data_IF_982275186798
#
_entry.id   IF_982275186798
#
_cell.length_a   1.000
_cell.length_b   1.000
_cell.length_c   1.000
_cell.angle_alpha   90.00
_cell.angle_beta   90.00
_cell.angle_gamma   90.00
#
_symmetry.space_group_name_H-M   'P 1'
#
loop_
_entity.id
_entity.type
_entity.pdbx_description
1 polymer ?
#
# COMPACT_ATOMS: atom_id res chain seq x y z
N UNK A 1 36.34 -5.47 5.86
CA UNK A 1 36.34 -5.77 5.96
C UNK A 1 36.58 -6.00 5.94
N UNK A 2 36.46 -5.72 5.91
CA UNK A 2 36.08 -5.53 6.11
C UNK A 2 36.59 -5.61 6.57
N UNK A 3 36.24 -5.93 7.21
CA UNK A 3 36.07 -5.02 7.36
C UNK A 3 35.86 -5.04 7.73
N UNK A 4 35.71 -4.97 8.39
CA UNK A 4 35.65 -4.72 8.74
C UNK A 4 35.20 -4.50 9.56
N UNK A 5 35.09 -4.38 9.49
CA UNK A 5 33.74 -4.03 10.53
C UNK A 5 33.72 -4.18 11.29
N UNK A 6 33.05 -4.52 11.12
CA UNK A 6 32.91 -4.23 11.75
C UNK A 6 32.16 -3.45 12.31
N UNK A 7 31.69 -3.73 12.72
CA UNK A 7 30.79 -2.90 13.18
C UNK A 7 30.63 -1.48 12.60
N UNK A 8 31.02 -1.45 12.16
CA UNK A 8 30.63 -0.95 12.01
C UNK A 8 30.27 0.02 11.15
N UNK A 9 29.64 -0.71 10.62
CA UNK A 9 28.98 -0.17 9.75
C UNK A 9 27.33 0.23 10.02
N UNK A 10 27.95 1.23 9.17
CA UNK A 10 26.82 2.11 9.26
C UNK A 10 26.33 2.27 8.13
N UNK A 11 27.03 1.41 7.47
CA UNK A 11 26.35 2.08 6.52
C UNK A 11 26.53 0.82 6.02
N UNK A 12 26.65 1.44 5.80
CA UNK A 12 27.04 0.88 4.91
C UNK A 12 26.44 0.16 4.07
N UNK A 13 26.44 0.15 3.53
CA UNK A 13 26.36 -1.03 2.71
C UNK A 13 27.79 -0.92 2.25
N UNK A 14 28.09 -0.58 2.16
CA UNK A 14 29.08 -0.43 1.71
C UNK A 14 29.86 -0.08 2.15
N UNK A 15 29.90 0.20 2.72
CA UNK A 15 30.93 0.75 3.23
C UNK A 15 31.46 1.69 3.70
N UNK A 16 31.04 2.43 3.64
CA UNK A 16 31.48 3.79 3.08
C UNK A 16 31.56 4.40 4.44
N UNK A 17 31.79 5.41 4.42
CA UNK A 17 31.90 6.61 5.59
C UNK A 17 31.18 6.31 6.50
N UNK A 18 31.55 5.87 7.82
CA UNK A 18 31.17 5.66 9.06
C UNK A 18 31.58 6.76 10.11
N UNK A 19 30.52 7.83 9.79
CA UNK A 19 30.90 8.83 10.75
C UNK A 19 30.33 8.74 12.15
N UNK A 20 30.52 9.20 13.21
CA UNK A 20 30.35 8.24 14.20
C UNK A 20 28.89 10.08 14.95
N UNK A 21 27.80 9.34 15.32
CA UNK A 21 26.79 10.46 15.16
C UNK A 21 27.08 10.85 16.40
N UNK A 22 26.38 12.07 16.82
CA UNK A 22 26.53 13.25 17.89
C UNK A 22 25.42 12.25 19.12
N UNK A 23 25.37 12.74 20.37
CA UNK A 23 24.22 12.75 21.22
C UNK A 23 23.06 12.57 20.55
N UNK A 24 22.52 13.75 19.63
CA UNK A 24 21.40 14.08 19.17
C UNK A 24 21.07 12.87 18.24
N UNK A 25 22.33 12.60 17.30
CA UNK A 25 21.33 11.59 16.47
C UNK A 25 21.59 9.99 16.71
N UNK A 26 22.66 10.27 17.88
CA UNK A 26 22.20 8.56 18.32
C UNK A 26 20.74 8.56 18.84
N UNK A 27 20.03 9.35 19.50
CA UNK A 27 19.03 9.32 20.11
C UNK A 27 17.83 9.43 19.16
N UNK A 28 17.75 9.81 17.90
CA UNK A 28 16.84 9.93 16.74
C UNK A 28 17.05 8.32 16.09
N UNK A 29 18.32 8.09 16.07
CA UNK A 29 18.41 6.87 15.59
C UNK A 29 17.89 5.45 15.76
N UNK A 30 17.67 5.85 17.29
CA UNK A 30 17.19 4.69 18.41
C UNK A 30 15.67 4.71 18.23
N UNK A 31 15.62 6.23 17.93
CA UNK A 31 14.19 6.09 18.31
C UNK A 31 13.29 5.39 16.64
N UNK A 32 14.73 6.13 15.80
CA UNK A 32 13.53 5.26 14.13
C UNK A 32 13.86 4.02 14.15
N UNK A 33 15.05 3.02 14.64
CA UNK A 33 15.56 1.64 15.01
C UNK A 33 13.82 1.12 15.53
N UNK A 34 13.52 2.04 16.62
CA UNK A 34 12.26 1.01 17.25
C UNK A 34 10.94 1.24 16.33
N UNK A 35 10.50 2.37 16.14
CA UNK A 35 10.04 2.78 14.83
C UNK A 35 10.20 1.65 13.87
N UNK A 36 10.89 1.44 13.14
CA UNK A 36 11.05 0.07 12.58
C UNK A 36 10.83 -1.07 12.75
N UNK A 37 11.16 -1.62 13.97
CA UNK A 37 10.82 -2.48 14.45
C UNK A 37 9.76 -3.14 15.13
N UNK A 38 8.45 -1.87 15.35
CA UNK A 38 7.49 -1.76 15.47
C UNK A 38 6.18 -2.44 13.87
N UNK A 39 6.93 -1.39 12.92
CA UNK A 39 6.50 -1.63 11.60
C UNK A 39 6.75 -3.05 10.95
N UNK A 40 7.85 -3.62 10.97
CA UNK A 40 7.95 -5.21 10.66
C UNK A 40 7.20 -6.07 11.67
N UNK A 41 7.40 -5.50 13.16
CA UNK A 41 6.17 -6.97 13.71
C UNK A 41 4.63 -6.29 13.41
N UNK A 42 4.34 -5.36 13.20
CA UNK A 42 3.17 -5.36 12.56
C UNK A 42 2.65 -6.25 10.74
N UNK A 43 4.14 -5.89 9.86
CA UNK A 43 4.14 -6.97 8.55
C UNK A 43 4.13 -8.40 9.03
N UNK A 44 4.59 -8.19 10.14
CA UNK A 44 5.23 -10.31 10.24
C UNK A 44 3.57 -10.48 10.62
N UNK A 45 2.68 -10.01 11.72
CA UNK A 45 1.41 -10.00 11.70
C UNK A 45 0.43 -10.26 10.72
N UNK A 46 0.74 -9.13 10.27
CA UNK A 46 -0.15 -8.93 8.98
C UNK A 46 -0.46 -10.54 7.38
N UNK A 47 1.30 -11.20 7.69
CA UNK A 47 1.41 -12.29 6.71
C UNK A 47 0.86 -13.30 7.89
N UNK A 48 0.76 -13.24 8.78
CA UNK A 48 0.14 -14.41 10.13
C UNK A 48 -0.86 -14.38 10.66
N UNK A 49 -1.76 -15.62 10.22
CA UNK A 49 -3.15 -15.47 11.00
C UNK A 49 -4.15 -14.79 10.06
N UNK A 50 -4.06 -13.69 9.39
CA UNK A 50 -4.74 -12.47 8.87
C UNK A 50 -5.31 -13.24 7.68
N UNK A 51 -6.59 -12.85 6.96
CA UNK A 51 -6.64 -13.05 5.77
C UNK A 51 -6.58 -11.54 4.46
N UNK A 52 -6.25 -12.31 3.63
CA UNK A 52 -5.41 -11.60 2.65
C UNK A 52 -5.76 -11.70 1.32
N UNK A 53 -6.53 -10.91 0.86
CA UNK A 53 -7.13 -10.92 -0.73
C UNK A 53 -5.89 -10.24 -1.56
N UNK A 54 -5.64 -11.02 -2.45
CA UNK A 54 -4.71 -10.96 -3.62
C UNK A 54 -4.86 -10.62 -5.24
N UNK A 55 -4.71 -9.59 -5.62
CA UNK A 55 -5.30 -9.16 -7.00
C UNK A 55 -3.83 -8.84 -7.69
N UNK A 56 -4.05 -9.10 -8.82
CA UNK A 56 -2.90 -8.86 -10.06
C UNK A 56 -3.42 -7.80 -10.98
N UNK A 57 -3.04 -6.92 -11.39
CA UNK A 57 -2.88 -5.98 -12.41
C UNK A 57 -1.38 -5.95 -13.53
N UNK A 58 -2.40 -6.55 -14.99
CA UNK A 58 -0.93 -6.66 -15.75
C UNK A 58 -0.86 -5.14 -16.70
N UNK A 59 0.08 -5.56 -17.68
CA UNK A 59 0.39 -4.41 -18.45
C UNK A 59 -0.69 -2.85 -18.56
N UNK A 60 -1.94 -3.19 -18.20
CA UNK A 60 -3.28 -2.26 -18.63
C UNK A 60 -2.51 -0.61 -17.19
N UNK A 61 -1.96 -1.38 -16.22
CA UNK A 61 -1.56 -0.35 -15.27
C UNK A 61 -0.33 0.97 -15.61
N UNK A 62 0.64 0.61 -16.60
CA UNK A 62 1.73 1.18 -16.93
C UNK A 62 1.30 2.19 -18.05
N UNK A 63 0.31 1.67 -18.35
CA UNK A 63 0.13 2.75 -19.32
C UNK A 63 -1.26 3.71 -19.24
N UNK A 64 -2.35 3.56 -18.31
CA UNK A 64 -3.24 4.53 -18.03
C UNK A 64 -3.23 5.09 -16.68
N UNK A 65 -1.58 4.21 -15.71
CA UNK A 65 -1.92 4.96 -14.87
C UNK A 65 -2.75 4.54 -13.72
N UNK A 66 -3.55 3.42 -14.03
CA UNK A 66 -4.81 3.33 -13.19
C UNK A 66 -5.09 1.57 -12.54
N UNK A 67 -5.31 1.52 -11.36
CA UNK A 67 -5.83 0.18 -11.31
C UNK A 67 -7.55 0.35 -11.19
N UNK A 68 -7.03 -0.66 -11.19
CA UNK A 68 -9.29 -1.01 -11.18
C UNK A 68 -9.70 -2.35 -9.66
N UNK A 69 -10.34 -1.86 -8.87
CA UNK A 69 -10.71 -2.48 -8.06
C UNK A 69 -12.30 -2.76 -7.98
N UNK A 70 -12.26 -3.98 -8.49
CA UNK A 70 -13.49 -4.19 -8.70
C UNK A 70 -14.45 -4.33 -6.86
N UNK A 71 -15.80 -4.00 -7.38
CA UNK A 71 -17.00 -3.83 -6.43
C UNK A 71 -18.06 -4.58 -6.55
N UNK A 72 -18.52 -4.76 -8.22
CA UNK A 72 -19.70 -5.72 -8.18
C UNK A 72 -19.37 -6.76 -9.44
N UNK A 73 -20.19 -7.43 -9.42
CA UNK A 73 -19.72 -8.32 -10.48
C UNK A 73 -21.69 -9.22 -10.61
N UNK A 74 -22.17 -8.85 -12.04
CA UNK A 74 -23.84 -9.14 -12.13
C UNK A 74 -24.84 -8.78 -11.26
N UNK A 75 -24.22 -7.94 -11.16
CA UNK A 75 -25.50 -7.11 -10.13
C UNK A 75 -25.13 -7.29 -8.65
N UNK A 76 -24.35 -8.32 -8.20
CA UNK A 76 -24.07 -8.85 -6.89
C UNK A 76 -22.98 -7.99 -6.43
N UNK A 77 -23.27 -7.28 -5.11
CA UNK A 77 -21.28 -7.38 -4.15
C UNK A 77 -19.77 -8.56 -4.94
N UNK A 78 -19.02 -7.83 -5.05
CA UNK A 78 -18.01 -8.46 -5.59
C UNK A 78 -16.77 -7.92 -5.17
N UNK A 79 -15.45 -8.69 -4.84
CA UNK A 79 -13.88 -7.66 -4.92
C UNK A 79 -14.27 -6.74 -3.58
N UNK A 80 -13.84 -5.79 -3.46
CA UNK A 80 -14.30 -5.07 -2.29
C UNK A 80 -15.19 -4.56 -1.40
N UNK A 81 -16.38 -5.09 -2.10
CA UNK A 81 -17.65 -5.00 -1.67
C UNK A 81 -17.96 -6.30 -0.91
N UNK A 82 -17.64 -7.30 -1.35
CA UNK A 82 -17.35 -9.23 -0.64
C UNK A 82 -16.50 -9.29 0.13
N UNK A 83 -15.49 -8.66 -0.22
CA UNK A 83 -14.42 -9.13 0.66
C UNK A 83 -14.72 -9.30 1.90
N UNK A 84 -14.20 -10.95 2.75
CA UNK A 84 -13.84 -10.35 4.04
C UNK A 84 -12.29 -10.52 4.33
N UNK A 85 -11.22 -10.01 3.49
CA UNK A 85 -10.05 -10.11 4.25
C UNK A 85 -9.73 -8.51 5.21
N UNK A 86 -9.10 -9.01 5.96
CA UNK A 86 -8.01 -7.92 6.78
C UNK A 86 -7.50 -6.49 5.42
N UNK A 87 -6.60 -7.29 4.79
CA UNK A 87 -5.87 -6.87 4.02
C UNK A 87 -5.91 -6.75 2.55
N UNK A 88 -5.57 -6.02 1.62
CA UNK A 88 -5.91 -6.35 0.29
C UNK A 88 -4.55 -6.11 -0.33
N UNK A 89 -4.07 -7.24 -1.08
CA UNK A 89 -2.55 -6.73 -1.46
C UNK A 89 -3.20 -6.92 -3.10
N UNK A 90 -2.32 -5.75 -4.18
CA UNK A 90 -2.65 -5.55 -5.09
C UNK A 90 -1.33 -5.62 -5.75
N UNK A 91 -0.99 -6.57 -6.68
CA UNK A 91 0.54 -6.61 -7.50
C UNK A 91 0.23 -6.22 -9.08
N UNK A 92 1.05 -4.79 -8.81
CA UNK A 92 1.21 -4.60 -10.39
C UNK A 92 2.38 -5.07 -11.43
N UNK A 93 1.68 -5.33 -12.05
CA UNK A 93 2.59 -6.72 -13.15
C UNK A 93 3.17 -6.05 -14.44
N UNK A 94 4.28 -6.50 -14.71
CA UNK A 94 4.97 -5.88 -16.10
C UNK A 94 5.43 -7.29 -16.88
N UNK A 95 4.36 -7.30 -17.98
CA UNK A 95 4.51 -8.95 -18.65
C UNK A 95 4.35 -9.70 -17.26
N UNK A 96 5.40 -10.72 -17.39
CA UNK A 96 5.34 -12.07 -16.58
C UNK A 96 5.52 -11.77 -15.03
N UNK A 97 6.95 -10.56 -14.95
CA UNK A 97 7.31 -10.01 -13.47
C UNK A 97 6.23 -9.18 -12.87
N UNK A 98 6.36 -9.06 -11.61
CA UNK A 98 5.95 -8.28 -10.40
C UNK A 98 6.78 -7.13 -10.74
N UNK A 99 6.05 -5.94 -10.90
CA UNK A 99 6.89 -4.80 -10.58
C UNK A 99 6.97 -4.07 -9.37
N UNK A 100 5.80 -4.33 -8.25
CA UNK A 100 5.41 -4.15 -6.80
C UNK A 100 4.22 -4.41 -6.72
N UNK A 101 4.05 -4.25 -4.98
CA UNK A 101 2.46 -5.13 -5.02
C UNK A 101 2.31 -3.73 -3.91
N UNK A 102 0.85 -3.00 -3.73
CA UNK A 102 0.62 -2.03 -3.13
C UNK A 102 -0.54 -3.03 -2.05
N UNK A 103 0.14 -2.67 -0.87
CA UNK A 103 -0.77 -3.12 0.56
C UNK A 103 -1.59 -2.24 1.24
N UNK A 104 -3.12 -2.25 1.30
CA UNK A 104 -3.52 -1.74 2.07
C UNK A 104 -4.67 -2.90 3.14
N UNK A 105 -4.88 -1.78 4.30
CA UNK A 105 -6.21 -2.22 4.87
C UNK A 105 -7.35 -2.56 4.36
N UNK A 106 -7.89 -3.42 4.00
CA UNK A 106 -9.21 -3.94 3.43
C UNK A 106 -10.54 -2.72 4.25
N UNK A 107 -10.28 -2.16 5.51
CA UNK A 107 -11.26 -0.87 5.58
C UNK A 107 -11.09 0.45 4.82
N UNK A 108 -9.57 0.28 5.23
CA UNK A 108 -8.98 1.92 4.46
C UNK A 108 -9.60 2.30 3.06
N UNK A 109 -9.19 0.96 2.05
CA UNK A 109 -9.21 0.95 0.85
C UNK A 109 -10.81 1.44 0.36
N UNK A 110 -11.39 0.48 1.38
CA UNK A 110 -13.25 0.95 1.51
C UNK A 110 -13.63 2.32 1.10
N UNK A 111 -12.89 3.17 2.14
CA UNK A 111 -12.72 4.38 2.11
C UNK A 111 -12.55 5.29 1.61
N UNK A 112 -11.47 4.72 0.83
CA UNK A 112 -10.67 5.45 0.12
C UNK A 112 -11.83 5.53 -1.85
N UNK A 113 -12.06 4.30 -1.87
CA UNK A 113 -12.84 4.43 -3.20
C UNK A 113 -13.90 4.67 -3.21
N UNK A 114 -15.53 4.40 -1.44
CA UNK A 114 -16.26 4.38 -1.51
C UNK A 114 -16.44 5.94 -1.34
N UNK A 115 -15.84 6.31 -0.24
CA UNK A 115 -16.00 7.66 1.01
C UNK A 115 -15.68 8.85 0.38
N UNK A 116 -14.57 8.54 -0.37
CA UNK A 116 -14.02 9.90 -0.64
C UNK A 116 -14.46 10.32 -1.95
N UNK A 117 -15.27 9.47 -2.90
CA UNK A 117 -16.00 9.59 -4.51
C UNK A 117 -14.87 10.58 -5.23
N UNK A 118 -13.44 10.07 -5.14
CA UNK A 118 -12.64 11.41 -5.86
C UNK A 118 -12.17 10.30 -7.18
N UNK A 119 -12.78 8.79 -7.39
CA UNK A 119 -12.10 8.10 -8.08
C UNK A 119 -13.69 7.51 -9.15
N UNK A 120 -13.27 7.42 -10.19
CA UNK A 120 -14.40 6.98 -11.35
C UNK A 120 -14.49 5.51 -11.32
N UNK A 121 -16.14 5.11 -11.91
CA UNK A 121 -16.31 3.51 -11.85
C UNK A 121 -16.08 3.54 -13.29
N UNK A 122 -16.18 2.46 -13.65
CA UNK A 122 -16.22 1.60 -15.27
C UNK A 122 -16.75 0.33 -14.64
N UNK A 123 -16.84 0.20 -16.05
CA UNK A 123 -17.61 -1.24 -16.46
C UNK A 123 -16.98 -2.27 -17.14
N UNK A 124 -16.34 -3.63 -16.78
CA UNK A 124 -15.21 -4.73 -17.63
C UNK A 124 -16.23 -5.58 -17.08
N UNK A 125 -15.54 -6.47 -18.01
CA UNK A 125 -15.39 -7.91 -17.94
C UNK A 125 -16.31 -8.39 -18.75
N UNK A 126 -16.77 -9.48 -18.77
CA UNK A 126 -17.62 -10.47 -19.68
C UNK A 126 -18.88 -9.35 -19.87
N UNK A 127 -19.60 -9.34 -21.03
CA UNK A 127 -20.61 -8.53 -21.19
C UNK A 127 -20.87 -7.43 -20.63
N UNK A 128 -19.66 -6.67 -19.67
CA UNK A 128 -19.27 -5.36 -19.01
C UNK A 128 -20.28 -5.73 -17.97
N UNK A 129 -20.56 -7.34 -17.40
CA UNK A 129 -21.16 -7.33 -15.79
C UNK A 129 -20.56 -6.94 -14.54
N UNK A 130 -18.93 -6.49 -14.84
CA UNK A 130 -18.09 -6.52 -13.61
C UNK A 130 -18.47 -4.36 -13.55
N UNK A 131 -18.43 -4.22 -12.46
CA UNK A 131 -18.12 -2.74 -11.99
C UNK A 131 -16.89 -2.46 -11.27
N UNK A 132 -16.09 -1.67 -11.23
CA UNK A 132 -15.05 -1.35 -10.56
C UNK A 132 -14.49 0.08 -10.27
N UNK A 133 -14.00 0.36 -9.56
CA UNK A 133 -13.52 1.53 -9.53
C UNK A 133 -12.36 1.89 -9.99
N UNK A 134 -11.87 3.07 -10.52
CA UNK A 134 -10.58 2.80 -11.92
C UNK A 134 -9.99 3.93 -10.67
N UNK A 135 -8.64 3.58 -10.05
CA UNK A 135 -8.13 4.27 -9.46
C UNK A 135 -6.34 4.80 -9.75
N UNK A 136 -6.49 5.92 -10.15
CA UNK A 136 -6.04 6.51 -10.90
C UNK A 136 -4.64 6.60 -9.42
N UNK A 137 -3.15 5.74 -9.92
CA UNK A 137 -2.34 5.92 -8.83
C UNK A 137 -1.54 6.98 -8.61
N UNK A 138 -1.27 8.05 -9.22
CA UNK A 138 -0.97 9.54 -9.28
C UNK A 138 -2.05 10.59 -7.74
N UNK A 139 -3.18 10.18 -8.64
CA UNK A 139 -4.28 11.18 -7.93
C UNK A 139 -4.10 10.03 -6.45
N UNK A 140 -4.14 9.11 -6.41
CA UNK A 140 -4.22 8.16 -4.83
C UNK A 140 -3.01 8.39 -4.05
N UNK A 141 -2.26 9.33 -4.28
CA UNK A 141 -1.01 9.10 -3.60
C UNK A 141 -0.71 11.28 -3.77
N UNK A 142 -1.91 11.84 -4.31
CA UNK A 142 -1.77 13.45 -4.25
C UNK A 142 -2.11 13.92 -3.07
N UNK A 143 -1.78 14.91 -2.68
CA UNK A 143 -1.91 15.76 -0.93
C UNK A 143 -2.97 16.00 -1.50
N UNK A 144 -4.21 16.45 -2.35
CA UNK A 144 -5.30 16.40 -2.22
C UNK A 144 -6.33 15.78 -1.57
N UNK A 145 -5.84 14.15 -2.03
CA UNK A 145 -6.45 12.96 -1.28
C UNK A 145 -6.45 12.57 -0.31
N UNK A 146 -4.95 12.72 -0.17
CA UNK A 146 -4.64 12.45 1.32
C UNK A 146 -5.28 13.69 2.35
N UNK A 147 -5.69 14.42 2.03
CA UNK A 147 -5.97 15.56 2.96
C UNK A 147 -7.70 15.37 2.93
N UNK A 148 -8.04 15.12 1.62
CA UNK A 148 -9.52 14.92 1.64
C UNK A 148 -9.98 13.31 3.16
N UNK A 149 -8.47 12.57 2.98
CA UNK A 149 -8.77 11.07 3.21
C UNK A 149 -8.70 11.43 5.07
N UNK A 150 -7.73 12.42 5.35
CA UNK A 150 -7.53 12.71 6.73
C UNK A 150 -9.32 13.52 7.64
N UNK A 151 -9.32 14.06 6.55
CA UNK A 151 -10.70 14.99 6.99
C UNK A 151 -11.71 14.05 7.12
N UNK A 152 -11.93 13.09 6.73
CA UNK A 152 -13.25 11.89 6.69
C UNK A 152 -12.64 11.30 7.83
N UNK A 153 -11.48 11.00 8.54
CA UNK A 153 -11.32 9.96 9.56
C UNK A 153 -11.66 11.23 10.62
N UNK A 154 -10.90 12.26 10.76
CA UNK A 154 -11.45 13.08 11.44
C UNK A 154 -13.15 13.61 11.82
N UNK A 155 -14.01 13.81 10.67
CA UNK A 155 -15.50 13.20 10.49
C UNK A 155 -16.21 11.88 11.78
N UNK A 156 -14.93 10.91 11.55
CA UNK A 156 -15.76 9.52 12.36
C UNK A 156 -15.49 10.05 13.55
N UNK A 157 -14.28 10.50 14.68
CA UNK A 157 -13.71 10.98 15.30
C UNK A 157 -14.88 10.73 16.84
N UNK A 158 -16.10 12.31 15.53
CA UNK A 158 -16.72 12.97 16.12
C UNK A 158 -17.93 12.06 16.57
#
# INVERSE_FOLDING_TARGET
SSSSNSGESLYNIKGEICMKPNKADRKKFDIDLAYGEVREDKIAEMLTGKKIEVKSEKDMWQRTGNICIEYQSWGKPSGIEATESDYWFHNLCIGEEEYCTLVFSTPVLKKIVKRLDKFKTVSGGDNNASRMFLVNLQKLFSTDVIKAFKELEDEQDN
#
